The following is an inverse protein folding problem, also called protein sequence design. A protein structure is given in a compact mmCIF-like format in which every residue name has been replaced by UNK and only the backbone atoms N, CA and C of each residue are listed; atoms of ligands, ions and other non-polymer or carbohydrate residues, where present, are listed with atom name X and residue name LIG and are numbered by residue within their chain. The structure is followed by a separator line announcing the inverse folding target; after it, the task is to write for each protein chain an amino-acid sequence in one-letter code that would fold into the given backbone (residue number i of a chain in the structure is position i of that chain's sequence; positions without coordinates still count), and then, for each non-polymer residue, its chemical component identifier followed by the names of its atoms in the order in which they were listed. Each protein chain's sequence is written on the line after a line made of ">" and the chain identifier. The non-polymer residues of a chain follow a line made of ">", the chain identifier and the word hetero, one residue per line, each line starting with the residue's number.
data_IF_281230439358
#
_entry.id   IF_281230439358
#
_cell.length_a   1.000
_cell.length_b   1.000
_cell.length_c   1.000
_cell.angle_alpha   90.00
_cell.angle_beta   90.00
_cell.angle_gamma   90.00
#
_symmetry.space_group_name_H-M   'P 1'
#
loop_
_entity.id
_entity.type
_entity.pdbx_description
1 polymer ?
#
# COMPACT_ATOMS: atom_id res chain seq x y z
N UNK A 1 -11.36 -20.45 -1.03
CA UNK A 1 -9.70 -20.65 -0.86
C UNK A 1 -9.25 -21.46 0.15
N UNK A 2 -10.31 -22.22 0.93
CA UNK A 2 -9.61 -22.83 2.14
C UNK A 2 -8.61 -23.95 2.00
N UNK A 3 -8.74 -24.33 0.98
CA UNK A 3 -7.63 -25.70 0.16
C UNK A 3 -7.00 -24.85 -1.05
N UNK A 4 -6.58 -23.46 -0.90
CA UNK A 4 -5.47 -23.04 -1.81
C UNK A 4 -4.18 -23.05 -1.12
N UNK A 5 -2.95 -23.78 -1.84
CA UNK A 5 -1.61 -23.16 -1.64
C UNK A 5 -0.91 -23.07 -2.64
N UNK A 6 -0.06 -21.93 -2.17
CA UNK A 6 0.10 -21.10 -3.37
C UNK A 6 1.37 -22.08 -3.59
N UNK A 7 2.18 -22.22 -5.34
CA UNK A 7 3.07 -22.54 -5.48
C UNK A 7 4.36 -21.98 -5.54
N UNK A 8 5.40 -21.69 -4.80
CA UNK A 8 6.27 -20.41 -4.75
C UNK A 8 7.01 -20.91 -5.24
N UNK A 9 7.67 -20.34 -6.74
CA UNK A 9 8.62 -20.49 -7.61
C UNK A 9 9.72 -19.69 -6.70
N UNK A 10 10.59 -20.50 -6.01
CA UNK A 10 11.76 -19.77 -5.48
C UNK A 10 12.97 -19.02 -6.37
N UNK A 11 12.87 -19.47 -7.91
CA UNK A 11 14.43 -19.16 -8.74
C UNK A 11 13.51 -17.47 -9.25
N UNK A 12 12.43 -16.88 -8.78
CA UNK A 12 11.63 -15.56 -9.15
C UNK A 12 12.95 -14.32 -7.94
N UNK A 13 13.83 -14.04 -9.01
CA UNK A 13 14.35 -12.73 -8.92
C UNK A 13 13.94 -11.37 -8.36
N UNK A 14 13.31 -11.31 -7.26
CA UNK A 14 13.06 -10.48 -6.92
C UNK A 14 12.89 -9.42 -5.72
N UNK A 15 13.22 -7.93 -5.64
CA UNK A 15 13.74 -7.60 -4.15
C UNK A 15 12.27 -7.21 -3.43
N UNK A 16 10.87 -6.97 -3.95
CA UNK A 16 10.13 -7.20 -3.12
C UNK A 16 9.31 -8.15 -3.76
N UNK A 17 8.15 -8.27 -2.48
CA UNK A 17 7.30 -9.12 -2.27
C UNK A 17 5.51 -8.50 -2.15
N UNK A 18 5.05 -8.42 -3.02
CA UNK A 18 3.07 -7.91 -2.59
C UNK A 18 2.47 -8.93 -2.18
N UNK A 19 2.23 -8.86 -0.91
CA UNK A 19 1.27 -9.74 -0.37
C UNK A 19 -0.06 -8.57 -0.62
N UNK A 20 -0.92 -8.93 -1.36
CA UNK A 20 -2.57 -8.47 -1.20
C UNK A 20 -3.18 -9.14 -0.01
N UNK A 21 -4.51 -8.24 -0.66
CA UNK A 21 -5.56 -9.14 0.01
C UNK A 21 -6.39 -10.47 0.11
N UNK A 22 -5.14 -11.21 0.81
CA UNK A 22 -5.97 -12.41 0.80
C UNK A 22 -5.72 -13.10 2.47
N UNK A 23 -5.90 -14.20 2.76
CA UNK A 23 -5.86 -14.77 4.12
C UNK A 23 -4.89 -15.16 4.55
N UNK A 24 -4.66 -14.19 6.01
CA UNK A 24 -3.44 -13.92 6.68
C UNK A 24 -2.29 -15.52 6.49
N UNK A 25 -3.39 -16.50 6.96
CA UNK A 25 -2.35 -18.07 6.91
C UNK A 25 -1.41 -18.35 5.76
N UNK A 26 -2.26 -17.66 4.69
CA UNK A 26 -1.65 -17.91 2.84
C UNK A 26 -0.64 -16.72 2.95
N UNK A 27 -1.21 -15.66 3.51
CA UNK A 27 0.21 -14.56 3.46
C UNK A 27 0.84 -15.35 4.58
N UNK A 28 1.32 -15.81 5.29
CA UNK A 28 2.48 -16.14 6.07
C UNK A 28 2.97 -17.29 5.42
N UNK A 29 2.36 -18.55 5.40
CA UNK A 29 2.91 -19.64 4.29
C UNK A 29 3.97 -18.87 3.44
N UNK A 30 3.12 -18.30 2.30
CA UNK A 30 4.36 -17.78 1.23
C UNK A 30 5.50 -17.08 2.31
N UNK A 31 4.93 -16.27 3.39
CA UNK A 31 6.47 -15.47 3.88
C UNK A 31 7.53 -16.24 4.23
N UNK A 32 7.26 -17.46 4.99
CA UNK A 32 7.76 -18.63 5.35
C UNK A 32 8.55 -19.39 4.22
N UNK A 33 7.97 -19.76 2.98
CA UNK A 33 8.72 -19.83 2.43
C UNK A 33 9.91 -19.70 1.24
N UNK A 34 9.27 -18.06 1.59
CA UNK A 34 10.22 -17.01 0.40
C UNK A 34 12.10 -16.80 0.97
N UNK A 35 12.79 -16.21 0.22
CA UNK A 35 13.73 -15.88 0.45
C UNK A 35 13.85 -14.76 1.33
N UNK A 36 14.82 -14.80 2.71
CA UNK A 36 14.46 -13.42 3.76
C UNK A 36 15.09 -12.16 3.49
N UNK A 37 15.78 -12.27 2.31
CA UNK A 37 16.60 -10.79 1.99
C UNK A 37 15.47 -9.96 1.20
N UNK A 38 14.02 -10.75 0.72
CA UNK A 38 12.94 -10.30 0.13
C UNK A 38 12.36 -9.01 0.89
N UNK A 39 12.39 -8.33 0.62
CA UNK A 39 11.49 -6.99 1.29
C UNK A 39 9.62 -7.37 1.01
N UNK A 40 8.85 -7.42 2.00
CA UNK A 40 7.78 -8.10 2.10
C UNK A 40 6.80 -6.40 2.33
N UNK A 41 5.56 -6.59 0.96
CA UNK A 41 4.55 -5.66 1.28
C UNK A 41 3.36 -6.01 1.50
N UNK A 42 2.54 -6.02 2.72
CA UNK A 42 1.43 -6.35 3.31
C UNK A 42 0.59 -5.86 2.84
N UNK A 43 -0.79 -5.79 2.33
CA UNK A 43 -2.08 -5.25 3.03
C UNK A 43 -2.99 -5.95 3.43
N UNK A 44 -3.75 -5.49 3.86
CA UNK A 44 -5.37 -6.25 4.53
C UNK A 44 -6.74 -5.72 4.31
N UNK A 45 -7.86 -6.39 4.68
CA UNK A 45 -9.15 -5.67 4.65
C UNK A 45 -9.89 -6.23 6.17
N UNK A 46 -10.69 -5.48 6.06
CA UNK A 46 -11.97 -5.62 7.33
C UNK A 46 -12.26 -7.43 7.51
N UNK A 47 -12.49 -8.07 6.54
CA UNK A 47 -12.78 -8.58 6.74
C UNK A 47 -11.72 -10.11 7.51
N UNK A 48 -10.72 -9.72 7.08
CA UNK A 48 -9.45 -10.40 7.97
C UNK A 48 -9.15 -10.19 9.23
N UNK A 49 -9.16 -8.74 9.90
CA UNK A 49 -9.60 -8.18 11.05
C UNK A 49 -10.77 -8.59 11.64
N UNK A 50 -11.70 -9.39 11.39
CA UNK A 50 -12.57 -10.21 11.89
C UNK A 50 -12.51 -11.43 12.29
N UNK A 51 -11.65 -12.23 10.96
CA UNK A 51 -12.27 -13.83 11.03
C UNK A 51 -10.76 -14.18 11.53
N UNK A 52 -9.41 -13.33 11.11
CA UNK A 52 -8.30 -13.94 11.97
C UNK A 52 -7.27 -12.99 11.86
N UNK A 53 -7.55 -12.03 12.77
CA UNK A 53 -7.04 -11.03 13.71
C UNK A 53 -5.83 -11.54 14.26
N UNK A 54 -5.62 -12.71 14.86
CA UNK A 54 -4.15 -13.07 15.31
C UNK A 54 -3.59 -13.42 14.48
N UNK A 55 -3.28 -13.88 12.92
CA UNK A 55 -2.73 -14.44 11.82
C UNK A 55 -2.31 -13.17 11.63
N UNK A 56 -3.36 -11.62 10.75
CA UNK A 56 -3.10 -10.66 10.69
C UNK A 56 -2.04 -9.94 10.71
N UNK A 57 -1.41 -10.21 13.13
CA UNK A 57 -1.04 -9.32 13.70
C UNK A 57 0.58 -9.98 13.27
N UNK A 58 0.53 -11.13 13.39
CA UNK A 58 1.93 -12.18 12.51
C UNK A 58 2.41 -11.42 11.30
N UNK A 59 1.32 -11.39 10.48
CA UNK A 59 1.81 -10.53 9.04
C UNK A 59 2.41 -9.28 9.00
N UNK A 60 1.60 -8.47 9.89
CA UNK A 60 2.35 -7.47 10.63
C UNK A 60 3.84 -7.14 10.94
N UNK A 61 3.66 -8.14 11.92
CA UNK A 61 5.45 -8.60 12.69
C UNK A 61 6.45 -9.17 11.50
N UNK A 62 5.91 -9.33 10.59
CA UNK A 62 7.11 -10.42 9.13
C UNK A 62 7.02 -9.39 7.87
N UNK A 63 5.77 -8.13 8.00
CA UNK A 63 6.19 -7.32 6.84
C UNK A 63 7.31 -6.59 7.23
N UNK A 64 7.85 -5.68 5.85
CA UNK A 64 8.67 -4.58 5.98
C UNK A 64 8.01 -3.25 5.57
N UNK A 65 7.16 -3.63 5.13
CA UNK A 65 6.08 -2.48 4.10
C UNK A 65 4.49 -2.77 4.86
N UNK A 66 4.00 -2.01 5.49
CA UNK A 66 2.86 -2.35 6.32
C UNK A 66 1.48 -1.49 5.52
N UNK A 67 0.44 -1.71 4.53
CA UNK A 67 -0.70 -0.64 4.46
C UNK A 67 -2.12 -1.15 4.65
N UNK A 68 -2.68 -0.28 5.05
CA UNK A 68 -4.11 -0.64 5.63
C UNK A 68 -5.25 0.97 4.80
N UNK A 69 -6.26 0.41 5.47
CA UNK A 69 -6.99 1.79 5.22
C UNK A 69 -7.35 2.70 6.77
N UNK A 70 -7.75 3.85 6.48
CA UNK A 70 -8.08 4.57 7.96
C UNK A 70 -8.92 3.90 8.83
N UNK A 71 -10.13 3.09 8.23
CA UNK A 71 -11.11 2.94 8.84
C UNK A 71 -10.69 1.13 9.34
N UNK A 72 -9.62 0.31 8.56
CA UNK A 72 -9.37 -0.69 8.95
C UNK A 72 -7.84 -0.07 10.50
N UNK A 73 -7.45 0.67 10.06
CA UNK A 73 -6.33 0.87 11.18
C UNK A 73 -7.25 1.39 12.42
N UNK A 74 -8.53 2.03 12.60
CA UNK A 74 -9.11 2.19 13.51
C UNK A 74 -9.83 0.79 14.24
N UNK A 75 -10.50 0.04 13.36
CA UNK A 75 -11.01 -1.23 13.74
C UNK A 75 -10.13 -2.46 14.24
N UNK A 76 -9.07 -1.96 13.97
CA UNK A 76 -7.40 -3.30 14.12
C UNK A 76 -7.23 -2.91 15.69
N UNK A 77 -6.62 -1.66 15.77
CA UNK A 77 -6.39 -0.48 17.06
C UNK A 77 -7.59 -0.31 17.82
N UNK A 78 -8.74 0.37 17.95
CA UNK A 78 -9.54 0.74 18.77
C UNK A 78 -9.12 2.14 18.96
N UNK A 79 -8.13 2.69 18.21
CA UNK A 79 -7.27 4.45 17.95
C UNK A 79 -8.50 5.05 16.76
N UNK A 80 -8.22 6.10 17.07
CA UNK A 80 -8.52 7.27 16.32
C UNK A 80 -7.65 8.32 15.37
N UNK A 81 -6.46 8.02 16.46
CA UNK A 81 -5.13 8.98 16.08
C UNK A 81 -4.29 8.23 15.26
N UNK A 82 -4.53 8.44 13.90
CA UNK A 82 -3.77 7.85 12.37
C UNK A 82 -2.21 7.84 13.05
N UNK A 83 -1.62 8.92 13.72
CA UNK A 83 -0.16 8.85 13.66
C UNK A 83 -0.12 8.01 14.96
N UNK A 84 -0.49 8.04 16.12
CA UNK A 84 -0.43 7.48 16.68
C UNK A 84 -0.55 5.60 16.50
N UNK A 85 -1.61 5.37 15.56
CA UNK A 85 -1.87 3.61 14.86
C UNK A 85 -0.36 3.55 14.47
N UNK A 86 0.09 4.50 13.31
CA UNK A 86 1.03 3.94 12.36
C UNK A 86 2.62 4.12 13.02
N UNK A 87 2.86 4.86 14.50
CA UNK A 87 3.99 4.64 15.32
C UNK A 87 3.93 3.08 15.92
N UNK A 88 2.70 2.81 16.51
CA UNK A 88 2.56 1.75 16.74
C UNK A 88 2.77 -0.18 15.91
N UNK A 89 2.40 0.08 14.71
CA UNK A 89 2.43 -0.70 13.60
C UNK A 89 4.30 -1.15 13.55
N UNK A 90 5.26 0.71 13.54
CA UNK A 90 6.47 0.46 13.45
C UNK A 90 7.07 -0.32 14.35
N UNK A 91 6.51 0.18 15.37
CA UNK A 91 7.24 -1.11 16.67
C UNK A 91 7.19 -2.42 16.70
N UNK A 92 6.37 -2.95 15.78
CA UNK A 92 5.63 -4.10 15.85
C UNK A 92 6.57 -5.01 14.73
N UNK A 93 7.17 -4.31 13.78
CA UNK A 93 7.80 -5.27 12.89
C UNK A 93 8.31 -3.95 11.67
N UNK A 94 7.32 -3.36 10.58
CA UNK A 94 7.45 -2.40 9.56
C UNK A 94 8.43 -2.00 10.06
N UNK A 95 9.34 -1.75 9.30
CA UNK A 95 10.06 -0.55 8.93
C UNK A 95 9.43 1.01 7.80
N UNK A 96 8.16 0.85 7.37
CA UNK A 96 7.26 1.66 6.37
C UNK A 96 5.85 1.29 7.00
N UNK A 97 5.04 2.45 7.30
CA UNK A 97 3.77 2.17 7.60
C UNK A 97 2.65 3.09 6.91
N UNK A 98 1.95 2.47 6.12
CA UNK A 98 1.15 3.57 5.20
C UNK A 98 -0.27 3.58 5.57
N UNK A 99 -1.08 4.19 6.05
CA UNK A 99 -2.70 4.42 5.92
C UNK A 99 -3.44 5.47 4.68
N UNK A 100 -4.02 4.40 3.99
CA UNK A 100 -4.82 5.07 3.16
C UNK A 100 -6.43 5.89 3.92
N UNK A 101 -6.50 6.69 3.47
CA UNK A 101 -7.59 7.69 3.64
C UNK A 101 -8.52 7.93 2.43
N UNK A 102 -8.46 7.63 1.82
CA UNK A 102 -9.24 7.33 0.22
C UNK A 102 -9.75 8.62 -0.29
N UNK A 103 -10.94 9.41 -0.45
CA UNK A 103 -10.45 11.13 -0.44
C UNK A 103 -9.90 12.56 -0.24
N UNK A 104 -9.12 11.69 1.61
CA UNK A 104 -8.43 12.46 2.18
C UNK A 104 -6.68 12.26 1.61
N UNK A 105 -6.60 11.50 0.98
CA UNK A 105 -5.43 11.05 0.59
C UNK A 105 -4.46 10.08 1.37
N UNK A 106 -3.19 9.77 2.07
CA UNK A 106 -2.68 9.14 2.59
C UNK A 106 -1.76 9.58 3.42
N UNK A 107 -1.35 9.24 4.47
CA UNK A 107 -0.10 8.94 5.25
C UNK A 107 1.11 7.69 5.72
N UNK A 108 2.50 8.33 5.67
CA UNK A 108 3.60 7.22 5.31
C UNK A 108 4.04 7.76 6.52
N UNK A 109 4.41 6.64 7.59
CA UNK A 109 5.12 6.96 8.90
C UNK A 109 6.71 6.28 8.73
N UNK A 110 8.13 6.68 8.34
CA UNK A 110 9.07 5.11 8.77
C UNK A 110 10.09 6.20 9.50
N UNK A 111 10.26 5.86 10.39
CA UNK A 111 11.82 6.12 11.36
C UNK A 111 10.71 7.49 12.21
N UNK A 112 11.91 8.88 12.09
CA UNK A 112 10.62 9.93 12.00
C UNK A 112 10.25 10.55 10.92
N UNK A 113 10.44 10.10 10.34
CA UNK A 113 9.63 10.49 9.16
C UNK A 113 8.05 10.44 8.67
N UNK A 114 7.60 11.75 8.69
CA UNK A 114 5.56 11.19 8.08
C UNK A 114 5.77 12.17 6.58
N UNK A 115 4.75 11.68 6.04
CA UNK A 115 4.45 12.41 4.87
C UNK A 115 3.12 12.00 4.92
N UNK A 116 2.38 13.36 4.68
CA UNK A 116 0.66 13.42 4.63
C UNK A 116 0.66 13.66 2.78
N UNK A 117 0.03 13.00 1.88
CA UNK A 117 0.22 13.22 0.33
C UNK A 117 -1.21 13.25 -0.10
N UNK A 118 -2.29 14.41 -0.87
CA UNK A 118 -3.25 14.49 -1.08
C UNK A 118 -3.41 14.00 -2.30
N UNK A 119 -4.72 13.59 -2.76
CA UNK A 119 -4.88 12.90 -3.90
C UNK A 119 -5.13 13.70 -4.78
N UNK A 120 -4.87 13.03 -5.99
CA UNK A 120 -5.15 13.95 -7.44
C UNK A 120 -6.87 14.05 -7.44
N UNK A 121 -7.39 15.49 -7.58
CA UNK A 121 -8.59 15.64 -7.12
C UNK A 121 -9.46 16.37 -8.13
N UNK A 122 -8.54 16.38 -9.55
CA UNK A 122 -8.78 16.79 -10.96
C UNK A 122 -9.62 15.31 -11.72
N UNK A 123 -10.62 14.65 -11.00
CA UNK A 123 -11.14 13.64 -11.61
C UNK A 123 -12.47 13.30 -11.36
N UNK A 124 -13.18 12.68 -11.64
CA UNK A 124 -14.47 12.41 -11.27
C UNK A 124 -13.89 10.88 -10.63
N UNK A 125 -14.88 10.58 -9.49
CA UNK A 125 -14.79 9.12 -9.07
C UNK A 125 -15.89 8.06 -9.92
N UNK A 126 -15.11 7.37 -11.06
CA UNK A 126 -16.15 6.18 -11.29
C UNK A 126 -16.28 5.29 -10.36
N UNK A 127 -15.26 4.16 -10.31
CA UNK A 127 -15.07 3.17 -9.56
C UNK A 127 -13.85 2.90 -9.06
N UNK A 128 -14.21 3.04 -7.19
CA UNK A 128 -12.92 3.37 -6.35
C UNK A 128 -12.27 1.39 -6.27
N UNK A 129 -12.62 0.52 -6.73
CA UNK A 129 -12.37 -0.84 -6.65
C UNK A 129 -11.45 -1.31 -7.39
N UNK A 130 -10.50 -1.80 -6.73
CA UNK A 130 -8.89 -1.85 -6.58
C UNK A 130 -7.78 -0.44 -6.68
N UNK A 131 -8.68 0.59 -6.09
CA UNK A 131 -8.04 1.43 -6.17
C UNK A 131 -6.14 1.25 -5.15
N UNK A 132 -6.75 1.15 -3.78
CA UNK A 132 -5.75 0.17 -3.27
C UNK A 132 -4.40 -0.78 -3.81
N UNK A 133 -4.62 -1.54 -4.87
CA UNK A 133 -4.14 -2.98 -5.28
C UNK A 133 -3.01 -1.63 -6.07
N UNK A 134 -3.67 -0.80 -6.94
CA UNK A 134 -3.24 0.75 -8.30
C UNK A 134 -2.08 1.04 -7.26
N UNK A 135 -2.55 1.37 -5.99
CA UNK A 135 -1.72 2.23 -5.12
C UNK A 135 -0.66 1.40 -4.90
N UNK A 136 -0.79 -0.03 -4.43
CA UNK A 136 0.44 -0.71 -4.18
C UNK A 136 1.11 -0.64 -5.19
N UNK A 137 0.92 -1.60 -6.02
CA UNK A 137 1.54 -1.58 -7.51
C UNK A 137 2.56 -0.42 -7.87
N UNK A 138 2.01 0.63 -7.66
CA UNK A 138 2.46 1.95 -7.89
C UNK A 138 3.86 1.98 -7.38
N UNK A 139 3.53 1.73 -5.75
CA UNK A 139 5.11 2.08 -4.47
C UNK A 139 5.44 0.62 -4.83
N UNK A 140 5.22 -0.22 -4.87
CA UNK A 140 6.24 -1.11 -5.33
C UNK A 140 6.93 -0.95 -6.37
N UNK A 141 6.20 -0.57 -7.62
CA UNK A 141 7.04 -0.18 -8.88
C UNK A 141 8.04 0.57 -8.75
N UNK A 142 7.59 1.83 -8.00
CA UNK A 142 8.73 2.77 -7.99
C UNK A 142 9.75 2.57 -7.06
N UNK A 143 9.77 1.71 -5.95
CA UNK A 143 10.59 1.02 -5.45
C UNK A 143 11.70 0.38 -6.07
N UNK A 144 11.10 -0.49 -6.54
CA UNK A 144 11.80 -1.73 -7.57
C UNK A 144 12.95 -0.77 -8.70
N UNK A 145 12.28 0.07 -8.85
CA UNK A 145 13.47 0.58 -9.98
C UNK A 145 13.99 1.68 -9.40
N UNK A 146 13.75 2.27 -8.56
CA UNK A 146 14.33 3.57 -8.30
C UNK A 146 14.95 3.25 -6.50
N UNK A 147 14.64 2.40 -6.09
CA UNK A 147 15.08 2.21 -4.44
C UNK A 147 14.03 2.67 -3.67
N UNK A 148 14.20 2.93 -2.03
CA UNK A 148 13.84 3.71 -0.85
C UNK A 148 14.00 4.50 -0.58
N UNK A 149 14.98 5.23 -1.73
CA UNK A 149 15.25 6.85 -0.72
C UNK A 149 14.67 7.48 -0.55
N UNK A 150 13.81 7.80 -1.62
CA UNK A 150 13.10 8.66 -2.49
C UNK A 150 10.92 8.70 -1.76
N UNK A 151 11.06 8.54 -0.41
CA UNK A 151 9.28 8.24 -0.04
C UNK A 151 8.68 9.07 -0.43
N UNK A 152 8.80 10.49 -0.69
CA UNK A 152 7.57 11.54 -1.52
C UNK A 152 7.56 10.84 -2.78
N UNK A 153 8.50 11.19 -3.77
CA UNK A 153 8.21 10.46 -4.86
C UNK A 153 7.42 9.08 -4.88
N UNK A 154 7.58 8.25 -4.30
CA UNK A 154 6.81 6.90 -4.12
C UNK A 154 5.46 6.87 -3.84
N UNK A 155 5.26 8.08 -2.94
CA UNK A 155 4.11 7.85 -2.66
C UNK A 155 3.45 8.87 -3.56
N UNK A 156 3.67 9.59 -4.37
CA UNK A 156 3.67 10.45 -5.04
C UNK A 156 2.53 9.24 -6.29
N UNK A 157 4.07 8.55 -6.89
CA UNK A 157 3.78 7.66 -7.69
C UNK A 157 2.46 6.91 -7.43
N UNK A 158 2.37 6.23 -6.19
CA UNK A 158 1.73 5.52 -6.10
C UNK A 158 -0.21 5.29 -5.93
N UNK A 159 -0.13 7.46 -5.07
CA UNK A 159 -1.58 8.35 -5.44
C UNK A 159 -1.63 8.39 -6.96
N UNK A 160 -0.70 8.68 -7.78
CA UNK A 160 -1.43 8.92 -9.42
C UNK A 160 -1.92 7.56 -9.71
N UNK A 161 -0.65 6.52 -9.55
CA UNK A 161 -1.42 5.25 -10.24
C UNK A 161 -2.67 4.91 -9.54
N UNK A 162 -2.77 4.22 -8.54
CA UNK A 162 -4.68 4.72 -8.14
C UNK A 162 -5.31 5.93 -8.36
N UNK A 163 -5.26 6.87 -9.04
CA UNK A 163 -6.01 8.10 -9.20
C UNK A 163 -6.32 7.69 -10.91
N UNK A 164 -5.50 6.61 -11.90
CA UNK A 164 -6.28 6.27 -12.71
C UNK A 164 -7.11 5.14 -12.53
N UNK A 165 -7.34 4.04 -11.79
CA UNK A 165 -7.97 3.21 -11.86
C UNK A 165 -9.30 3.75 -11.24
N UNK A 166 -9.48 4.54 -10.07
CA UNK A 166 -10.77 5.27 -9.80
C UNK A 166 -11.14 6.24 -10.86
N UNK A 167 -11.05 6.55 -12.20
CA UNK A 167 -11.44 7.53 -12.91
C UNK A 167 -12.04 6.79 -14.05
N UNK A 168 -11.88 4.66 -14.54
CA UNK A 168 -12.08 4.11 -15.47
C UNK A 168 -13.05 3.23 -14.44
N UNK A 169 -13.52 2.05 -15.28
CA UNK A 169 -14.07 0.83 -14.99
C UNK A 169 -12.58 -0.13 -14.65
N UNK A 170 -12.23 -0.64 -13.74
CA UNK A 170 -11.40 -1.65 -13.63
C UNK A 170 -9.98 -0.93 -14.16
N UNK A 171 -9.31 -1.86 -14.89
CA UNK A 171 -7.97 -1.11 -15.44
C UNK A 171 -8.01 -0.65 -16.05
N UNK A 172 -8.79 -0.29 -16.96
CA UNK A 172 -8.98 1.10 -18.16
C UNK A 172 -8.42 2.01 -18.01
N UNK A 173 -8.57 2.96 -16.95
CA UNK A 173 -7.92 4.52 -16.75
C UNK A 173 -6.26 4.47 -16.93
N UNK A 174 -5.59 3.19 -16.28
CA UNK A 174 -4.28 3.00 -16.24
C UNK A 174 -3.42 2.25 -18.06
N UNK A 175 -4.33 1.35 -18.59
CA UNK A 175 -3.79 1.21 -19.77
C UNK A 175 -3.84 2.45 -20.79
N UNK A 176 -4.93 3.34 -20.60
CA UNK A 176 -5.11 4.37 -21.41
C UNK A 176 -4.33 5.48 -20.75
N UNK A 177 -3.42 5.33 -19.42
CA UNK A 177 -2.73 6.29 -19.59
C UNK A 177 -1.37 6.63 -20.13
N UNK A 178 -1.17 7.75 -20.01
CA UNK A 178 0.46 8.08 -21.08
C UNK A 178 1.53 8.84 -19.65
N UNK A 179 2.46 8.68 -20.14
CA UNK A 179 3.80 9.32 -19.53
C UNK A 179 3.35 10.81 -19.06
N UNK A 180 3.35 11.70 -20.35
CA UNK A 180 3.12 12.95 -20.19
C UNK A 180 1.73 13.16 -18.92
N UNK A 181 0.55 12.65 -18.96
CA UNK A 181 -0.54 12.80 -18.39
C UNK A 181 0.00 12.27 -17.29
N UNK A 182 0.88 11.22 -16.40
CA UNK A 182 1.45 10.73 -15.61
C UNK A 182 2.45 11.37 -14.57
N UNK A 183 2.94 12.42 -15.34
CA UNK A 183 3.95 13.12 -14.41
C UNK A 183 3.21 14.32 -14.83
N UNK A 184 2.25 15.29 -15.53
CA UNK A 184 1.46 15.68 -14.94
C UNK A 184 0.59 15.82 -13.61
N UNK A 185 0.40 14.74 -13.57
CA UNK A 185 -0.66 14.25 -12.53
C UNK A 185 0.79 14.57 -10.96
N UNK A 186 1.47 13.84 -11.52
CA UNK A 186 2.58 13.76 -10.31
C UNK A 186 3.01 15.87 -9.92
N UNK A 187 3.08 16.36 -11.05
CA UNK A 187 3.61 18.08 -10.64
C UNK A 187 2.36 18.87 -10.37
N UNK A 188 0.99 18.18 -10.39
CA UNK A 188 -0.18 18.83 -9.13
C UNK A 188 -0.04 18.38 -7.93
N UNK A 189 0.08 17.04 -7.83
CA UNK A 189 0.34 16.19 -6.22
C UNK A 189 1.18 17.04 -5.54
N UNK A 190 2.67 17.71 -6.18
CA UNK A 190 3.92 18.22 -5.25
C UNK A 190 3.04 19.73 -5.46
N UNK A 191 2.66 20.38 -6.43
CA UNK A 191 2.54 21.41 -5.94
C UNK A 191 0.92 21.84 -4.65
N UNK A 192 0.28 20.67 -4.83
CA UNK A 192 -0.70 20.87 -3.48
C UNK A 192 0.06 21.27 -2.30
N UNK A 193 1.04 19.72 -1.82
CA UNK A 193 1.70 19.46 -0.99
C UNK A 193 2.78 21.24 -0.92
N UNK A 194 3.34 21.94 -1.39
CA UNK A 194 3.54 23.45 -1.19
C UNK A 194 3.34 24.39 -0.52
N UNK A 195 1.71 23.89 -1.01
CA UNK A 195 1.02 25.09 -0.49
C UNK A 195 -0.22 24.95 1.15
N UNK A 196 0.22 23.47 1.21
CA UNK A 196 -0.55 23.06 2.61
C UNK A 196 0.72 23.68 3.73
#
# INVERSE_FOLDING_TARGET
>A
FENYNPDINQSIDTKYLYLGNIQPSLQLDVINKIDKKKRIVSDTMNLWINLDQKGLWEVIKKSNIFMLNDEEAIELTGKNDLHEIANDFLKMGPDIVIIKKGSKGSILLSGDTLLDIPVYDKIELFDPTGAGDSFAGGLVGYFSKFGEDNLIEAMIHATVTASYTVSDFGVKGLINSSENSFQSRCEYIKSKMRNS
#
